data_IF_507073016341
#
_entry.id   IF_507073016341
#
_cell.length_a   1.000
_cell.length_b   1.000
_cell.length_c   1.000
_cell.angle_alpha   90.00
_cell.angle_beta   90.00
_cell.angle_gamma   90.00
#
_symmetry.space_group_name_H-M   'P 1'
#
loop_
_entity.id
_entity.type
_entity.pdbx_description
1 polymer ?
#
# COMPACT_ATOMS: atom_id res chain seq x y z
N UNK A 1 -46.09 20.10 24.97
CA UNK A 1 -44.77 18.95 24.55
C UNK A 1 -43.87 20.18 23.52
N UNK A 2 -43.02 20.54 24.07
CA UNK A 2 -42.27 21.26 23.17
C UNK A 2 -41.50 20.84 22.53
N UNK A 3 -41.58 21.30 21.11
CA UNK A 3 -40.80 20.43 20.53
C UNK A 3 -39.90 20.61 20.14
N UNK A 4 -38.52 19.86 20.34
CA UNK A 4 -36.88 20.26 19.81
C UNK A 4 -36.81 20.85 18.85
N UNK A 5 -35.93 21.88 19.25
CA UNK A 5 -35.21 22.85 17.57
C UNK A 5 -34.89 21.77 16.88
N UNK A 6 -35.75 21.25 15.84
CA UNK A 6 -35.31 20.43 14.15
C UNK A 6 -33.70 21.56 13.90
N UNK A 7 -32.77 20.79 13.67
CA UNK A 7 -31.21 21.24 13.66
C UNK A 7 -31.78 21.77 12.27
N UNK A 8 -32.08 22.70 11.56
CA UNK A 8 -32.13 23.23 10.01
C UNK A 8 -30.68 23.19 9.99
N UNK A 9 -30.32 22.26 8.92
CA UNK A 9 -29.14 22.90 8.06
C UNK A 9 -29.04 23.90 7.77
N UNK A 10 -27.56 24.63 8.21
CA UNK A 10 -27.63 25.93 8.06
C UNK A 10 -27.25 26.87 7.13
N UNK A 11 -26.94 25.46 6.18
CA UNK A 11 -26.84 25.70 4.33
C UNK A 11 -27.88 24.88 3.46
N UNK A 12 -28.77 25.59 2.86
CA UNK A 12 -29.59 24.69 2.14
C UNK A 12 -28.82 24.08 0.89
N UNK A 13 -28.13 23.11 0.67
CA UNK A 13 -27.98 22.87 -0.62
C UNK A 13 -28.89 22.15 -2.09
N UNK A 14 -28.58 22.41 -2.91
CA UNK A 14 -30.16 22.17 -4.02
C UNK A 14 -28.68 21.34 -4.60
N UNK A 15 -29.46 19.66 -4.53
CA UNK A 15 -29.09 18.41 -5.03
C UNK A 15 -29.79 17.94 -6.07
N UNK A 16 -29.15 17.66 -7.36
CA UNK A 16 -30.35 17.09 -7.79
C UNK A 16 -30.57 15.24 -7.68
N UNK A 17 -31.68 15.15 -7.84
CA UNK A 17 -32.23 13.67 -7.17
C UNK A 17 -31.52 12.26 -7.17
N UNK A 18 -30.99 12.26 -8.47
CA UNK A 18 -29.46 11.29 -8.17
C UNK A 18 -28.70 11.05 -7.56
N UNK A 19 -27.92 12.56 -7.34
CA UNK A 19 -26.86 12.75 -6.45
C UNK A 19 -27.50 12.70 -5.24
N UNK A 20 -27.84 12.84 -4.71
CA UNK A 20 -29.11 13.29 -3.17
C UNK A 20 -28.90 11.43 -2.79
N UNK A 21 -29.59 10.39 -4.06
CA UNK A 21 -29.04 9.02 -3.69
C UNK A 21 -28.34 8.21 -3.61
N UNK A 22 -27.20 8.68 -4.22
CA UNK A 22 -26.17 8.34 -4.34
C UNK A 22 -24.92 8.64 -2.98
N UNK A 23 -25.64 10.04 -2.63
CA UNK A 23 -24.90 10.35 -1.09
C UNK A 23 -25.48 9.84 -0.48
N UNK A 24 -27.05 9.86 0.02
CA UNK A 24 -27.58 9.05 0.94
C UNK A 24 -26.93 7.20 0.92
N UNK A 25 -26.86 6.94 -0.16
CA UNK A 25 -26.33 5.44 -0.29
C UNK A 25 -25.34 4.92 0.17
N UNK A 26 -24.15 5.89 0.28
CA UNK A 26 -23.03 6.34 0.63
C UNK A 26 -22.60 6.63 2.22
N UNK A 27 -23.41 7.48 2.17
CA UNK A 27 -23.67 7.58 3.90
C UNK A 27 -24.21 6.60 5.08
N UNK A 28 -25.29 5.86 4.33
CA UNK A 28 -25.65 4.54 5.03
C UNK A 28 -24.56 3.13 5.25
N UNK A 29 -23.70 3.13 3.78
CA UNK A 29 -23.11 2.12 3.73
C UNK A 29 -21.64 2.42 5.04
N UNK A 30 -21.41 3.85 4.88
CA UNK A 30 -20.27 3.88 5.86
C UNK A 30 -21.05 4.17 7.37
N UNK A 31 -21.82 4.21 8.07
CA UNK A 31 -22.45 3.95 8.99
C UNK A 31 -22.84 5.50 9.32
N UNK A 32 -22.60 6.81 8.76
CA UNK A 32 -22.98 8.27 8.32
C UNK A 32 -23.62 9.09 8.55
N UNK A 33 -24.29 10.13 9.12
CA UNK A 33 -25.26 11.15 8.86
C UNK A 33 -24.94 11.66 7.09
N UNK A 34 -25.99 11.54 6.22
CA UNK A 34 -25.37 12.32 5.24
C UNK A 34 -24.59 14.01 4.93
N UNK A 35 -24.98 14.44 6.26
CA UNK A 35 -24.10 15.57 6.25
C UNK A 35 -22.33 15.41 6.37
N UNK A 36 -22.24 14.27 7.36
CA UNK A 36 -20.86 13.85 7.93
C UNK A 36 -20.11 13.37 6.46
N UNK A 37 -20.95 12.52 5.76
CA UNK A 37 -20.63 12.11 4.60
C UNK A 37 -20.16 13.36 3.44
N UNK A 38 -21.03 14.20 3.08
CA UNK A 38 -20.87 15.47 2.68
C UNK A 38 -19.52 16.36 2.82
N UNK A 39 -19.53 16.51 4.48
CA UNK A 39 -17.80 16.88 4.73
C UNK A 39 -16.97 16.31 4.25
N UNK A 40 -17.12 15.24 4.59
CA UNK A 40 -15.43 14.46 4.43
C UNK A 40 -14.87 14.34 2.82
N UNK A 41 -16.14 14.72 2.03
CA UNK A 41 -15.81 14.23 0.79
C UNK A 41 -15.49 15.76 0.14
N UNK A 42 -15.72 16.88 0.59
CA UNK A 42 -15.74 18.02 0.43
C UNK A 42 -14.07 18.10 0.95
N UNK A 43 -13.68 17.62 2.23
CA UNK A 43 -12.28 18.02 2.93
C UNK A 43 -11.25 17.47 1.45
N UNK A 44 -12.03 15.91 1.51
CA UNK A 44 -11.15 15.01 0.74
C UNK A 44 -10.56 15.26 -0.37
N UNK A 45 -11.72 16.43 -1.04
CA UNK A 45 -11.30 17.16 -2.20
C UNK A 45 -10.64 18.52 -2.46
N UNK A 46 -10.01 19.31 -1.26
CA UNK A 46 -9.15 20.04 -1.32
C UNK A 46 -7.70 19.32 -0.73
N UNK A 47 -7.72 18.06 0.01
CA UNK A 47 -6.34 17.44 0.77
C UNK A 47 -5.57 17.15 -1.11
N UNK A 48 -6.63 16.62 -1.91
CA UNK A 48 -6.10 16.03 -3.14
C UNK A 48 -5.79 17.28 -4.10
N UNK A 49 -6.10 18.18 -3.62
CA UNK A 49 -5.51 19.46 -4.08
C UNK A 49 -4.53 20.51 -3.89
N UNK A 50 -4.42 19.93 -2.69
CA UNK A 50 -3.13 20.28 -1.69
C UNK A 50 -1.94 19.44 -1.83
N UNK A 51 -1.62 18.68 -3.48
CA UNK A 51 -0.30 18.65 -3.55
C UNK A 51 0.63 19.48 -4.23
N UNK A 52 0.92 20.83 -3.05
CA UNK A 52 2.30 21.64 -2.69
C UNK A 52 2.60 21.11 -2.35
N UNK A 53 2.97 20.11 -1.89
CA UNK A 53 4.45 18.98 -1.75
C UNK A 53 5.38 19.15 -2.70
N UNK A 54 6.66 19.32 -3.06
CA UNK A 54 6.84 19.40 -4.24
C UNK A 54 7.28 17.71 -4.86
N UNK A 55 6.64 17.55 -6.36
CA UNK A 55 7.07 16.05 -6.25
C UNK A 55 8.08 15.52 -6.26
N UNK A 56 8.04 14.31 -5.40
CA UNK A 56 8.98 13.16 -4.53
C UNK A 56 10.28 13.38 -6.04
N UNK A 57 11.52 13.76 -5.50
CA UNK A 57 12.53 14.13 -5.86
C UNK A 57 13.38 12.47 -6.55
N UNK A 58 14.25 11.96 -7.42
CA UNK A 58 14.76 11.08 -7.65
C UNK A 58 15.76 10.78 -6.29
N UNK A 59 15.87 11.76 -5.32
CA UNK A 59 16.96 11.15 -4.77
C UNK A 59 15.68 10.89 -3.17
N UNK A 60 14.50 11.33 -3.07
CA UNK A 60 14.20 10.99 -2.12
C UNK A 60 13.47 9.46 -2.39
N UNK A 61 13.06 9.33 -3.45
CA UNK A 61 12.73 7.72 -3.86
C UNK A 61 14.15 6.73 -3.97
N UNK A 62 15.08 7.09 -3.43
CA UNK A 62 16.58 6.56 -3.37
C UNK A 62 16.91 6.44 -2.16
N UNK A 63 16.75 7.16 -1.26
CA UNK A 63 16.62 7.19 -0.01
C UNK A 63 15.65 6.31 0.73
N UNK A 64 14.42 6.46 -0.24
CA UNK A 64 12.67 5.52 0.83
C UNK A 64 13.40 4.49 0.49
N UNK A 65 14.00 3.81 -1.06
CA UNK A 65 14.65 2.59 -0.91
C UNK A 65 15.69 1.73 -0.50
N UNK A 66 16.70 2.71 -0.23
CA UNK A 66 17.78 2.27 0.77
C UNK A 66 17.08 2.16 2.40
N UNK A 67 16.45 2.77 2.44
CA UNK A 67 15.90 2.65 3.91
C UNK A 67 14.88 1.12 4.44
N UNK A 68 13.90 1.01 3.22
CA UNK A 68 13.38 -0.32 3.47
C UNK A 68 14.39 -1.39 2.94
N UNK A 69 15.15 -1.49 2.11
CA UNK A 69 16.67 -2.60 2.07
C UNK A 69 16.91 -2.57 3.26
N UNK A 70 17.57 -1.88 3.89
CA UNK A 70 18.37 -1.84 5.46
C UNK A 70 17.43 -2.57 6.62
N UNK A 71 15.98 -2.44 6.14
CA UNK A 71 15.33 -2.94 7.10
C UNK A 71 14.95 -4.26 7.15
N UNK A 72 14.60 -4.72 5.32
CA UNK A 72 15.04 -6.13 5.12
C UNK A 72 16.15 -7.02 5.61
N UNK A 73 17.13 -6.41 5.79
CA UNK A 73 18.81 -6.88 5.70
C UNK A 73 19.09 -6.87 7.17
N UNK A 74 18.37 -5.91 8.18
CA UNK A 74 18.39 -6.20 9.35
C UNK A 74 17.50 -7.23 10.05
N UNK A 75 16.37 -7.73 9.34
CA UNK A 75 15.50 -8.80 9.63
C UNK A 75 15.82 -10.28 9.30
N UNK A 76 16.72 -10.39 8.47
CA UNK A 76 17.43 -11.78 7.67
C UNK A 76 18.46 -12.08 8.93
N UNK A 77 18.77 -11.07 9.42
CA UNK A 77 19.93 -11.79 10.62
C UNK A 77 19.56 -12.59 11.73
N UNK A 78 18.35 -13.16 12.12
CA UNK A 78 17.92 -13.77 13.00
C UNK A 78 18.13 -15.11 12.04
N UNK A 79 17.77 -15.46 11.08
CA UNK A 79 17.26 -16.62 10.55
C UNK A 79 18.07 -16.96 9.14
N UNK A 80 19.76 -17.48 9.16
CA UNK A 80 20.26 -18.00 7.93
C UNK A 80 21.32 -19.07 8.65
N UNK A 81 21.53 -20.26 9.55
CA UNK A 81 22.35 -20.99 9.87
C UNK A 81 22.90 -21.63 8.73
N UNK A 82 23.47 -21.10 7.43
CA UNK A 82 24.17 -21.84 6.33
C UNK A 82 25.24 -22.95 7.05
N UNK A 83 24.84 -24.10 7.65
CA UNK A 83 25.85 -24.76 8.01
C UNK A 83 25.20 -26.36 8.04
N UNK A 84 24.34 -26.80 6.64
CA UNK A 84 24.29 -27.72 6.75
C UNK A 84 25.41 -28.06 5.24
N UNK A 85 26.67 -28.91 6.06
CA UNK A 85 26.87 -29.39 4.82
C UNK A 85 26.31 -30.59 3.94
N UNK A 86 25.75 -29.95 3.29
CA UNK A 86 25.42 -30.98 1.77
C UNK A 86 26.68 -32.31 1.80
N UNK A 87 26.22 -33.37 2.16
CA UNK A 87 27.28 -34.03 1.55
C UNK A 87 26.92 -34.78 0.05
N UNK A 88 28.17 -35.21 -0.33
CA UNK A 88 27.82 -35.56 -1.78
C UNK A 88 27.12 -36.61 -2.51
N UNK A 89 26.74 -37.44 -1.20
CA UNK A 89 25.59 -38.25 -1.74
C UNK A 89 24.32 -37.56 -2.11
N UNK A 90 23.82 -36.63 -1.51
CA UNK A 90 22.27 -36.27 -1.70
C UNK A 90 22.26 -35.46 -3.28
N UNK A 91 22.87 -35.48 -3.77
CA UNK A 91 22.87 -34.73 -5.24
C UNK A 91 22.56 -35.75 -6.08
N UNK A 92 21.15 -35.09 -6.69
CA UNK A 92 20.34 -36.05 -7.76
C UNK A 92 21.32 -36.35 -8.81
N UNK A 93 21.15 -37.28 -9.29
CA UNK A 93 22.10 -38.01 -10.43
C UNK A 93 21.93 -36.94 -11.61
N UNK A 94 21.35 -36.16 -12.23
CA UNK A 94 20.79 -35.69 -13.30
C UNK A 94 22.45 -34.29 -13.28
N UNK A 95 22.55 -34.25 -12.15
CA UNK A 95 23.68 -32.81 -12.29
C UNK A 95 25.46 -33.52 -12.43
N UNK A 96 25.27 -34.80 -12.55
CA UNK A 96 27.30 -35.47 -12.76
C UNK A 96 27.27 -35.45 -13.88
N UNK A 97 26.53 -34.83 -15.01
CA UNK A 97 27.02 -34.52 -16.39
C UNK A 97 27.42 -32.99 -16.77
N UNK A 98 27.49 -32.62 -15.90
CA UNK A 98 28.77 -30.97 -16.35
C UNK A 98 29.79 -30.75 -15.89
N UNK A 99 30.45 -31.53 -15.03
CA UNK A 99 31.57 -31.52 -14.87
C UNK A 99 32.90 -32.38 -15.34
N UNK A 100 32.47 -32.98 -16.65
CA UNK A 100 33.64 -33.75 -17.30
C UNK A 100 33.70 -32.56 -18.64
N UNK A 101 33.40 -31.73 -19.04
CA UNK A 101 33.42 -30.29 -20.28
C UNK A 101 34.39 -29.40 -19.63
N UNK A 102 35.19 -29.28 -18.58
CA UNK A 102 35.68 -28.21 -18.71
C UNK A 102 37.50 -28.36 -18.54
N UNK A 103 38.14 -29.83 -18.71
CA UNK A 103 39.08 -30.44 -18.48
C UNK A 103 40.00 -30.82 -19.96
N UNK A 104 39.59 -30.20 -20.84
CA UNK A 104 39.88 -30.48 -22.41
C UNK A 104 40.11 -29.64 -23.49
N UNK A 105 40.32 -28.10 -22.32
CA UNK A 105 40.97 -27.01 -23.08
C UNK A 105 41.98 -26.01 -22.08
N UNK A 106 43.01 -27.14 -21.62
CA UNK A 106 44.12 -27.03 -21.27
C UNK A 106 45.12 -28.07 -21.72
N UNK A 107 45.32 -28.69 -22.80
CA UNK A 107 46.57 -29.08 -23.21
C UNK A 107 47.06 -28.80 -24.80
#
# INVERSE_FOLDING_TARGET
MSKEPQQVNPYPIRLTKELREKLDTAAKAAGRSLNAEMLLRLEASFLEQSTDAPPLTVDDVRQIAREEIKHVLKHDSEGFLIGDRIDDADLPKEFKSIQKSKDKRRQ
#
